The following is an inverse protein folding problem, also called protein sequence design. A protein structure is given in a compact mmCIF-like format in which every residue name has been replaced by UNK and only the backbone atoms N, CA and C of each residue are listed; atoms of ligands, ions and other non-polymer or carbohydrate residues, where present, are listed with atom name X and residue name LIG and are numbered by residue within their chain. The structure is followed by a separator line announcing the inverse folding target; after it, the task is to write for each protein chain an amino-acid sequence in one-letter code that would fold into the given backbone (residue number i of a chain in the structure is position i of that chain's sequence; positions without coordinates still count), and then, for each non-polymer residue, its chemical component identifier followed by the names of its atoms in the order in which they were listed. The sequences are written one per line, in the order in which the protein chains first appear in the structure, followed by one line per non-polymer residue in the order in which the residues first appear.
data_IF_363667124242
#
_entry.id   IF_363667124242
#
_cell.length_a   1.000
_cell.length_b   1.000
_cell.length_c   1.000
_cell.angle_alpha   90.00
_cell.angle_beta   90.00
_cell.angle_gamma   90.00
#
_symmetry.space_group_name_H-M   'P 1'
#
loop_
_entity.id
_entity.type
_entity.pdbx_description
1 polymer ?
#
# COMPACT_ATOMS: atom_id res chain seq x y z
N UNK A 1 3.74 30.74 22.19
CA UNK A 1 3.45 29.46 22.09
C UNK A 1 1.83 29.93 21.83
N UNK A 2 0.92 30.30 22.36
CA UNK A 2 -0.74 30.66 21.78
C UNK A 2 -0.99 31.02 20.32
N UNK A 3 -0.02 31.06 19.43
CA UNK A 3 0.18 31.45 18.39
C UNK A 3 0.09 30.58 17.10
N UNK A 4 1.43 29.88 17.36
CA UNK A 4 1.89 28.48 17.28
C UNK A 4 0.64 27.79 17.33
N UNK A 5 -0.04 27.10 18.36
CA UNK A 5 -0.91 26.69 19.06
C UNK A 5 -2.38 26.92 17.79
N UNK A 6 -2.38 27.92 17.75
CA UNK A 6 -3.75 28.67 17.11
C UNK A 6 -3.49 28.41 15.41
N UNK A 7 -2.22 28.22 15.07
CA UNK A 7 -1.76 28.21 13.58
C UNK A 7 -1.66 26.51 13.50
N UNK A 8 -1.09 26.30 14.38
CA UNK A 8 -1.45 24.30 14.29
C UNK A 8 -2.53 23.52 14.60
N UNK A 9 -3.94 24.73 14.95
CA UNK A 9 -5.16 24.16 15.21
C UNK A 9 -6.01 24.81 14.55
N UNK A 10 -5.54 25.56 13.02
CA UNK A 10 -6.15 26.08 11.70
C UNK A 10 -6.55 24.58 11.22
N UNK A 11 -7.94 25.24 10.90
CA UNK A 11 -8.70 24.14 9.75
C UNK A 11 -9.53 25.38 8.85
N UNK A 12 -8.94 25.03 7.43
CA UNK A 12 -9.55 25.77 6.53
C UNK A 12 -11.17 25.61 6.36
N UNK A 13 -11.96 26.34 6.14
CA UNK A 13 -13.58 26.06 6.09
C UNK A 13 -13.26 26.14 4.35
N UNK A 14 -13.59 24.94 4.25
CA UNK A 14 -13.44 24.30 2.32
C UNK A 14 -14.56 24.27 1.65
N UNK A 15 -15.41 24.17 0.69
CA UNK A 15 -16.56 23.67 0.50
C UNK A 15 -16.19 22.45 -0.23
N UNK A 16 -15.49 21.45 0.03
CA UNK A 16 -14.71 20.37 0.01
C UNK A 16 -14.81 19.88 1.21
N UNK A 17 -15.38 18.70 1.83
CA UNK A 17 -14.64 17.67 2.91
C UNK A 17 -13.23 17.73 3.10
N UNK A 18 -13.24 17.95 4.50
CA UNK A 18 -12.22 18.66 4.14
C UNK A 18 -11.06 16.69 4.73
N UNK A 19 -11.56 15.77 4.02
CA UNK A 19 -11.09 14.46 3.99
C UNK A 19 -10.09 14.15 2.59
N UNK A 20 -10.93 14.92 2.03
CA UNK A 20 -9.90 15.04 0.25
C UNK A 20 -8.41 15.82 0.45
N UNK A 21 -8.60 16.77 1.54
CA UNK A 21 -7.52 17.29 1.39
C UNK A 21 -6.46 16.75 1.83
N UNK A 22 -6.55 15.86 2.92
CA UNK A 22 -6.03 15.12 3.88
C UNK A 22 -5.13 13.92 2.91
N UNK A 23 -6.14 13.66 1.80
CA UNK A 23 -5.72 12.43 1.01
C UNK A 23 -4.50 13.34 -0.27
N UNK A 24 -4.92 14.44 -0.39
CA UNK A 24 -4.00 15.28 -1.27
C UNK A 24 -2.79 15.32 -0.74
N UNK A 25 -2.77 15.78 0.42
CA UNK A 25 -1.49 16.21 1.27
C UNK A 25 -0.80 14.85 1.20
N UNK A 26 -1.17 13.59 1.92
CA UNK A 26 -1.05 12.10 1.99
C UNK A 26 -0.23 11.75 0.39
N UNK A 27 -1.26 12.43 -0.41
CA UNK A 27 -0.60 11.25 -2.00
C UNK A 27 0.84 12.33 -2.22
N UNK A 28 0.69 13.63 -1.91
CA UNK A 28 2.09 14.72 -2.14
C UNK A 28 2.96 13.95 -1.26
N UNK A 29 2.84 13.62 0.21
CA UNK A 29 3.82 12.72 0.86
C UNK A 29 4.66 11.39 0.31
N UNK A 30 3.43 10.34 -0.57
CA UNK A 30 3.50 9.53 -1.16
C UNK A 30 4.49 9.68 -2.01
N UNK A 31 4.04 10.78 -3.53
CA UNK A 31 5.46 11.76 -4.05
C UNK A 31 6.71 11.65 -3.35
N UNK A 32 6.98 12.54 -2.47
CA UNK A 32 8.17 12.60 -1.60
C UNK A 32 9.05 11.32 -1.22
N UNK A 33 8.52 10.34 -1.17
CA UNK A 33 8.77 9.32 -0.49
C UNK A 33 9.61 7.98 -1.46
N UNK A 34 8.36 7.92 -2.77
CA UNK A 34 8.65 6.91 -4.06
C UNK A 34 9.95 7.55 -4.84
N UNK A 35 11.02 8.24 -4.57
CA UNK A 35 12.36 8.54 -4.57
C UNK A 35 13.29 7.38 -4.03
N UNK A 36 12.74 6.64 -2.97
CA UNK A 36 12.99 5.23 -2.40
C UNK A 36 12.55 3.81 -3.05
N UNK A 37 11.61 4.23 -4.05
CA UNK A 37 10.94 3.25 -4.26
C UNK A 37 11.60 1.80 -5.03
N UNK A 38 11.60 1.10 -5.33
CA UNK A 38 12.13 0.05 -6.48
C UNK A 38 12.25 0.26 -7.58
N UNK A 39 10.85 0.62 -8.20
CA UNK A 39 10.73 1.23 -9.60
C UNK A 39 11.62 2.17 -9.86
N UNK A 40 11.93 3.19 -8.87
CA UNK A 40 12.72 4.66 -9.27
C UNK A 40 13.99 4.18 -8.88
N UNK A 41 14.52 3.62 -8.06
CA UNK A 41 15.77 3.04 -8.59
C UNK A 41 15.91 2.26 -9.86
N UNK A 42 15.26 1.18 -9.95
CA UNK A 42 15.48 0.37 -10.78
C UNK A 42 15.67 0.98 -12.14
N UNK A 43 14.73 2.11 -12.39
CA UNK A 43 14.39 3.08 -13.46
C UNK A 43 16.28 4.18 -13.52
N UNK A 44 16.90 4.12 -12.35
CA UNK A 44 17.89 4.93 -12.55
C UNK A 44 19.41 4.28 -12.32
N UNK A 45 19.10 3.08 -12.00
CA UNK A 45 20.26 2.19 -11.56
C UNK A 45 21.64 2.15 -12.82
N UNK A 46 21.16 2.64 -13.71
CA UNK A 46 22.40 2.64 -15.13
C UNK A 46 23.20 3.51 -14.90
N UNK A 47 21.91 5.01 -14.52
CA UNK A 47 23.27 6.31 -14.37
C UNK A 47 23.89 6.50 -12.53
N UNK A 48 23.33 5.47 -11.74
CA UNK A 48 23.72 5.44 -10.39
C UNK A 48 25.47 4.79 -10.98
N UNK A 49 25.71 3.26 -11.60
CA UNK A 49 26.30 2.23 -12.23
C UNK A 49 27.50 3.17 -13.27
N UNK A 50 27.14 4.13 -14.01
CA UNK A 50 28.01 4.66 -14.73
C UNK A 50 29.06 5.70 -13.84
N UNK A 51 28.14 6.28 -13.10
CA UNK A 51 28.72 7.39 -12.21
C UNK A 51 29.60 7.33 -11.25
N UNK A 52 29.81 5.79 -10.45
CA UNK A 52 30.29 5.25 -9.18
C UNK A 52 31.04 4.12 -9.28
N UNK A 53 30.57 3.43 -10.11
CA UNK A 53 31.65 2.16 -10.95
C UNK A 53 31.05 1.05 -10.07
N UNK A 54 29.79 0.65 -9.37
CA UNK A 54 29.27 -0.19 -8.22
C UNK A 54 28.82 -1.16 -8.97
N UNK A 55 29.19 -2.23 -8.66
CA UNK A 55 28.28 -3.41 -9.22
C UNK A 55 26.68 -3.18 -9.06
N UNK A 56 25.92 -4.13 -9.51
CA UNK A 56 24.24 -4.08 -9.64
C UNK A 56 24.05 -4.55 -8.59
N UNK A 57 24.58 -5.73 -8.34
CA UNK A 57 24.23 -6.67 -7.13
C UNK A 57 24.81 -6.09 -5.88
N UNK A 58 25.56 -4.49 -5.58
CA UNK A 58 25.55 -3.78 -4.74
C UNK A 58 24.13 -2.95 -4.38
N UNK A 59 23.88 -2.38 -5.47
CA UNK A 59 22.62 -1.94 -5.34
C UNK A 59 21.38 -2.59 -5.33
N UNK A 60 21.02 -3.97 -5.82
CA UNK A 60 20.27 -4.91 -5.40
C UNK A 60 20.35 -5.51 -4.31
N UNK A 61 21.41 -5.70 -3.34
CA UNK A 61 21.59 -5.67 -1.45
C UNK A 61 21.05 -4.40 -1.11
N UNK A 62 21.16 -3.30 -1.02
CA UNK A 62 20.75 -2.31 -0.53
C UNK A 62 18.86 -1.98 -0.63
N UNK A 63 18.85 -2.23 -2.13
CA UNK A 63 17.22 -2.14 -1.88
C UNK A 63 16.57 -3.63 -1.51
N UNK A 64 17.03 -4.66 -1.48
CA UNK A 64 16.42 -5.56 -0.64
C UNK A 64 16.56 -5.86 0.73
N UNK A 65 17.60 -4.89 1.49
CA UNK A 65 17.58 -4.75 3.19
C UNK A 65 16.91 -3.48 3.09
N UNK A 66 16.84 -2.69 2.38
CA UNK A 66 15.77 -1.53 2.81
C UNK A 66 14.13 -1.73 2.50
N UNK A 67 13.83 -2.89 1.28
CA UNK A 67 12.64 -3.21 1.40
C UNK A 67 11.88 -4.17 2.37
N UNK A 68 12.97 -5.45 2.95
CA UNK A 68 12.65 -5.97 4.19
C UNK A 68 12.57 -5.09 5.67
N UNK A 69 13.36 -4.07 5.77
CA UNK A 69 13.40 -2.95 6.76
C UNK A 69 11.90 -2.68 6.74
N UNK A 70 11.17 -1.84 5.44
CA UNK A 70 10.35 -1.33 5.80
C UNK A 70 9.08 -2.33 6.31
N UNK A 71 9.17 -3.44 5.80
CA UNK A 71 8.32 -4.78 6.08
C UNK A 71 8.10 -4.90 7.50
N UNK A 72 9.25 -5.03 8.00
CA UNK A 72 9.34 -5.12 9.71
C UNK A 72 8.82 -3.73 10.45
N UNK A 73 9.15 -2.39 9.44
CA UNK A 73 8.76 -1.80 10.67
C UNK A 73 7.37 -1.16 10.51
N UNK A 74 7.02 -1.61 9.44
CA UNK A 74 5.30 -1.47 9.09
C UNK A 74 4.50 -1.74 10.16
N UNK A 75 4.33 -2.76 11.20
CA UNK A 75 3.67 -3.02 12.48
C UNK A 75 3.72 -2.08 13.18
N UNK A 76 5.12 -1.28 13.35
CA UNK A 76 5.25 -0.71 14.95
C UNK A 76 4.65 0.98 14.33
N UNK A 77 4.39 1.19 13.07
CA UNK A 77 4.30 2.57 11.99
C UNK A 77 2.73 2.26 12.21
N UNK A 78 1.77 1.18 12.19
CA UNK A 78 0.85 0.67 12.29
C UNK A 78 0.40 1.22 13.76
N UNK A 79 0.78 0.88 14.46
CA UNK A 79 0.58 1.13 16.55
C UNK A 79 0.89 2.44 16.80
N UNK A 80 1.83 2.98 15.68
CA UNK A 80 2.29 4.71 16.07
C UNK A 80 1.36 5.16 15.80
N UNK A 81 0.71 5.45 14.18
CA UNK A 81 -0.28 6.40 13.65
C UNK A 81 -1.60 5.85 14.79
N UNK A 82 -2.04 4.82 14.65
CA UNK A 82 -2.98 4.38 15.55
C UNK A 82 -3.41 5.49 16.86
N UNK A 83 -2.06 5.37 17.86
CA UNK A 83 -1.77 6.09 18.92
C UNK A 83 -1.81 7.58 18.76
N UNK A 84 -0.65 8.21 17.82
CA UNK A 84 -0.23 8.96 18.16
C UNK A 84 -0.91 9.95 16.60
N UNK A 85 -1.41 9.13 15.62
CA UNK A 85 -1.86 9.79 14.75
C UNK A 85 -0.68 10.10 13.34
N UNK A 86 -1.50 10.62 12.37
CA UNK A 86 -0.65 11.02 11.28
C UNK A 86 0.35 12.24 11.41
N UNK A 87 -0.43 13.21 12.14
CA UNK A 87 0.57 14.78 12.16
C UNK A 87 1.49 14.60 12.68
N UNK A 88 2.19 13.62 13.58
CA UNK A 88 3.52 13.59 13.76
C UNK A 88 4.35 12.82 12.85
N UNK A 89 3.80 11.55 12.57
CA UNK A 89 4.53 10.59 12.15
C UNK A 89 5.07 10.97 10.60
N UNK A 90 3.96 11.56 9.93
CA UNK A 90 4.40 11.72 8.29
C UNK A 90 5.26 12.84 8.33
N UNK A 91 5.26 13.74 8.69
CA UNK A 91 6.29 14.85 8.71
C UNK A 91 7.78 14.58 9.42
N UNK A 92 7.77 14.13 10.94
CA UNK A 92 8.90 13.57 10.76
C UNK A 92 9.62 12.52 9.32
N UNK A 93 8.87 11.38 8.96
CA UNK A 93 9.32 10.37 8.41
C UNK A 93 9.89 10.98 6.88
N UNK A 94 9.13 12.48 6.68
CA UNK A 94 9.37 13.28 5.75
C UNK A 94 10.32 14.06 5.31
N UNK A 95 10.75 14.25 6.94
CA UNK A 95 12.22 14.94 7.41
C UNK A 95 13.34 13.97 7.10
N UNK A 96 13.10 12.85 7.81
CA UNK A 96 14.46 11.99 7.62
C UNK A 96 14.56 11.17 6.72
N UNK A 97 13.43 10.85 5.26
CA UNK A 97 13.58 10.98 4.47
C UNK A 97 14.35 12.03 3.35
N UNK A 98 13.62 13.20 3.63
CA UNK A 98 14.43 14.37 2.66
C UNK A 98 16.26 14.23 2.94
N UNK A 99 16.40 14.33 4.48
CA UNK A 99 17.71 14.35 4.77
C UNK A 99 18.72 12.84 3.93
N UNK A 100 17.85 11.85 3.84
CA UNK A 100 18.28 10.74 3.19
C UNK A 100 18.34 10.77 1.95
N UNK A 101 17.55 11.20 1.23
CA UNK A 101 17.89 11.98 0.10
C UNK A 101 18.91 12.55 -0.74
N UNK A 102 19.27 13.39 0.19
CA UNK A 102 20.37 14.98 -0.14
C UNK A 102 21.52 13.56 0.54
N UNK A 103 21.66 12.79 1.36
CA UNK A 103 23.24 12.17 1.64
C UNK A 103 22.92 11.33 0.40
N UNK A 104 22.34 10.66 -0.29
CA UNK A 104 21.59 10.15 -1.55
C UNK A 104 22.96 10.94 -2.48
N UNK A 105 22.48 12.01 -2.66
CA UNK A 105 22.90 12.56 -3.57
C UNK A 105 24.18 13.27 -3.42
N UNK A 106 24.85 12.80 -2.18
CA UNK A 106 26.29 13.27 -2.44
C UNK A 106 26.61 12.17 -1.73
N UNK A 107 26.48 10.68 -1.97
CA UNK A 107 27.10 9.96 -1.52
C UNK A 107 28.44 9.35 -2.80
N UNK A 108 29.95 8.58 -1.97
CA UNK A 108 30.97 8.53 -2.21
C UNK A 108 31.01 6.98 -2.06
N UNK A 109 30.79 6.38 -1.28
CA UNK A 109 30.67 5.14 -0.60
C UNK A 109 29.97 4.13 -0.79
N UNK A 110 30.18 3.22 -0.73
CA UNK A 110 28.97 2.12 -0.87
C UNK A 110 27.83 2.03 0.74
N UNK A 111 28.40 2.18 1.74
CA UNK A 111 27.65 2.09 2.85
C UNK A 111 27.40 3.45 3.38
N UNK A 112 27.63 4.13 2.82
CA UNK A 112 26.61 5.76 2.68
C UNK A 112 25.21 5.39 2.05
N UNK A 113 25.45 4.48 0.58
CA UNK A 113 23.91 4.06 0.30
C UNK A 113 23.15 3.43 1.27
N UNK A 114 24.14 2.21 1.44
CA UNK A 114 23.21 1.36 2.05
C UNK A 114 22.49 1.61 3.81
N UNK A 115 23.17 3.12 4.56
CA UNK A 115 22.84 3.56 5.31
C UNK A 115 21.64 4.51 4.82
N UNK A 116 22.15 5.20 4.18
CA UNK A 116 20.72 6.54 3.58
C UNK A 116 19.65 5.70 2.83
N UNK A 117 19.74 4.61 1.97
CA UNK A 117 18.62 4.01 1.40
C UNK A 117 17.63 3.13 2.16
N UNK A 118 18.36 2.35 3.07
CA UNK A 118 17.83 1.50 3.94
C UNK A 118 16.91 2.37 4.89
N UNK A 119 17.62 3.34 5.19
CA UNK A 119 16.86 4.10 6.19
C UNK A 119 15.63 5.04 5.46
N UNK A 120 15.83 5.57 4.20
CA UNK A 120 14.89 6.14 3.25
C UNK A 120 13.36 5.22 3.21
N UNK A 121 14.07 3.82 2.88
CA UNK A 121 13.22 3.25 2.51
C UNK A 121 12.21 2.71 3.63
N UNK A 122 13.22 2.17 4.79
CA UNK A 122 12.46 1.74 6.11
C UNK A 122 11.28 2.09 6.47
N UNK A 123 11.38 3.60 7.04
CA UNK A 123 10.95 5.24 7.32
C UNK A 123 9.64 5.35 6.24
N UNK A 124 10.27 5.85 5.12
CA UNK A 124 9.78 6.63 4.17
C UNK A 124 8.48 5.86 3.72
N UNK A 125 8.64 3.95 3.33
CA UNK A 125 7.85 3.37 2.99
C UNK A 125 6.45 3.10 3.69
N UNK A 126 6.86 2.76 5.06
CA UNK A 126 5.37 2.47 5.76
C UNK A 126 4.59 3.89 6.70
N UNK A 127 5.14 4.83 6.81
CA UNK A 127 4.74 6.59 6.96
C UNK A 127 4.55 6.98 5.97
N UNK A 128 4.87 6.92 5.14
CA UNK A 128 4.14 7.99 3.61
C UNK A 128 3.62 7.15 2.69
N UNK A 129 3.65 5.59 2.77
CA UNK A 129 3.40 5.23 1.33
C UNK A 129 2.15 4.02 1.43
N UNK A 130 2.67 3.66 2.57
CA UNK A 130 1.93 2.21 3.30
C UNK A 130 0.77 2.40 4.11
N UNK A 131 1.26 2.11 5.20
CA UNK A 131 -0.09 1.78 6.65
C UNK A 131 -0.61 3.05 6.59
N UNK A 132 0.36 4.41 7.12
CA UNK A 132 -0.26 5.37 7.61
C UNK A 132 -1.01 6.18 6.61
N UNK A 133 -0.89 6.71 5.22
CA UNK A 133 -1.84 7.03 4.32
C UNK A 133 -2.92 6.45 4.22
N UNK A 134 -3.56 5.02 4.01
CA UNK A 134 -4.31 3.98 4.33
C UNK A 134 -4.88 4.36 5.44
N UNK A 135 -4.44 4.43 6.82
CA UNK A 135 -5.37 4.60 8.05
C UNK A 135 -5.78 6.06 7.73
N UNK A 136 -4.89 7.05 7.49
CA UNK A 136 -5.87 8.58 7.42
C UNK A 136 -7.42 8.03 6.66
N UNK A 137 -6.98 7.41 5.21
CA UNK A 137 -8.55 7.45 4.54
C UNK A 137 -9.12 6.48 5.05
N UNK A 138 -9.03 5.59 5.82
CA UNK A 138 -10.12 4.83 6.75
C UNK A 138 -10.34 5.32 8.04
N UNK A 139 -10.00 6.58 8.33
CA UNK A 139 -10.61 6.92 9.65
C UNK A 139 -10.94 8.02 8.91
N UNK A 140 -11.01 9.25 8.04
CA UNK A 140 -12.19 10.08 7.38
C UNK A 140 -13.21 9.94 6.35
N UNK A 141 -13.25 8.39 5.94
CA UNK A 141 -13.79 8.00 5.40
C UNK A 141 -14.23 6.97 5.77
N UNK A 142 -16.13 7.02 5.70
CA UNK A 142 -17.11 5.62 6.24
C UNK A 142 -17.77 4.93 4.75
N UNK A 143 -18.45 5.96 4.42
CA UNK A 143 -19.09 5.40 3.25
C UNK A 143 -18.18 5.33 1.84
N UNK A 144 -17.36 6.38 1.82
CA UNK A 144 -16.62 6.45 0.79
C UNK A 144 -15.64 5.56 0.74
N UNK A 145 -14.81 4.85 1.59
CA UNK A 145 -13.29 4.07 2.82
C UNK A 145 -12.74 3.59 1.52
N UNK A 146 -13.57 2.68 0.55
CA UNK A 146 -12.87 1.93 -0.66
C UNK A 146 -12.17 2.80 -1.24
N UNK A 147 -13.29 3.74 -1.93
CA UNK A 147 -12.25 3.95 -2.76
C UNK A 147 -11.54 5.35 -2.50
N UNK A 148 -11.51 5.94 -1.39
CA UNK A 148 -10.64 6.47 -0.47
C UNK A 148 -8.54 5.69 -0.73
N UNK A 149 -9.00 4.70 0.10
CA UNK A 149 -7.77 3.29 -0.19
C UNK A 149 -8.00 3.08 -1.61
N UNK A 150 -8.53 2.97 -2.41
CA UNK A 150 -8.10 2.74 -3.55
C UNK A 150 -7.01 3.84 -4.54
N UNK A 151 -7.49 5.20 -4.18
CA UNK A 151 -7.27 6.54 -4.29
C UNK A 151 -5.75 6.48 -4.27
N UNK A 152 -5.43 5.98 -2.67
CA UNK A 152 -4.45 6.23 -1.74
C UNK A 152 -3.25 5.25 -2.55
N UNK A 153 -3.97 4.06 -2.72
CA UNK A 153 -3.15 2.80 -3.26
C UNK A 153 -2.54 3.19 -5.13
N UNK A 154 -3.50 3.97 -5.50
CA UNK A 154 -2.96 4.58 -7.13
C UNK A 154 -1.50 4.77 -7.13
N UNK A 155 -1.62 5.60 -6.02
CA UNK A 155 -0.62 7.02 -5.99
C UNK A 155 0.54 6.69 -5.61
N UNK A 156 1.27 5.46 -5.21
CA UNK A 156 3.02 4.14 -5.30
C UNK A 156 2.96 4.46 -6.88
N UNK A 157 2.37 3.21 -7.58
CA UNK A 157 3.17 3.39 -8.93
C UNK A 157 2.92 4.85 -10.01
N UNK A 158 1.68 5.56 -9.58
CA UNK A 158 1.94 6.64 -10.83
C UNK A 158 3.12 7.66 -9.95
N UNK A 159 3.02 8.19 -8.91
CA UNK A 159 4.79 9.44 -8.39
C UNK A 159 5.14 8.20 -8.81
N UNK A 160 5.68 6.52 -8.35
CA UNK A 160 7.39 6.40 -9.01
C UNK A 160 7.76 6.38 -10.17
N UNK A 161 6.78 6.18 -10.82
CA UNK A 161 6.57 6.49 -12.63
C UNK A 161 7.32 7.75 -12.94
N UNK A 162 6.26 9.30 -12.29
CA UNK A 162 6.71 10.37 -12.31
C UNK A 162 8.33 10.48 -12.17
N UNK A 163 8.42 10.19 -10.62
CA UNK A 163 9.73 10.62 -10.22
C UNK A 163 10.58 9.91 -11.08
N UNK A 164 10.65 8.50 -12.03
CA UNK A 164 11.48 8.00 -12.34
C UNK A 164 11.83 8.68 -13.80
N UNK A 165 11.00 9.33 -14.50
CA UNK A 165 10.63 10.26 -15.35
C UNK A 165 11.47 11.44 -14.88
N UNK A 166 11.27 12.43 -13.94
CA UNK A 166 12.13 13.34 -13.44
C UNK A 166 13.17 13.47 -12.89
N UNK A 167 13.75 12.22 -12.46
CA UNK A 167 15.30 12.19 -12.36
C UNK A 167 16.00 11.64 -13.53
N UNK A 168 15.13 11.12 -14.41
CA UNK A 168 15.73 11.21 -16.31
C UNK A 168 16.06 12.10 -16.53
N UNK A 169 15.31 13.24 -16.62
CA UNK A 169 14.72 14.62 -17.01
C UNK A 169 15.83 15.42 -16.65
N UNK A 170 16.09 15.92 -15.05
CA UNK A 170 17.16 16.44 -14.79
C UNK A 170 18.42 15.67 -14.94
N UNK A 171 18.58 14.36 -14.78
CA UNK A 171 19.95 13.91 -15.11
C UNK A 171 20.80 14.53 -16.79
N UNK A 172 19.81 14.96 -17.17
CA UNK A 172 20.01 15.09 -18.64
C UNK A 172 20.67 16.10 -18.40
N UNK A 173 20.40 17.59 -17.66
CA UNK A 173 20.72 18.34 -17.36
C UNK A 173 22.03 19.00 -16.85
N UNK A 174 22.10 18.01 -15.57
CA UNK A 174 23.37 17.78 -14.55
C UNK A 174 23.66 16.74 -14.20
N UNK A 175 22.74 15.74 -13.19
CA UNK A 175 23.27 14.94 -12.54
C UNK A 175 21.80 13.86 -12.03
N UNK A 176 21.81 13.28 -11.98
CA UNK A 176 20.67 11.84 -11.12
C UNK A 176 21.41 12.54 -9.61
N UNK A 177 22.33 13.27 -8.70
CA UNK A 177 22.78 13.04 -7.83
C UNK A 177 21.60 14.60 -7.18
N UNK A 178 22.23 15.48 -8.80
CA UNK A 178 21.09 17.07 -8.01
C UNK A 178 19.63 16.86 -7.70
N UNK A 179 19.50 15.87 -9.15
CA UNK A 179 17.66 15.18 -8.68
C UNK A 179 17.43 14.72 -7.47
N UNK A 180 18.38 13.91 -6.54
CA UNK A 180 18.51 13.06 -5.42
C UNK A 180 18.21 14.37 -4.24
N UNK A 181 19.22 15.62 -4.31
CA UNK A 181 18.65 16.75 -3.40
C UNK A 181 17.79 17.77 -3.25
N UNK A 182 17.35 17.80 -4.96
CA UNK A 182 16.19 18.47 -5.19
C UNK A 182 15.06 17.51 -3.99
N UNK A 183 14.90 16.28 -4.93
CA UNK A 183 13.45 15.51 -4.08
C UNK A 183 13.69 15.53 -2.69
N UNK A 184 15.24 15.57 -2.06
CA UNK A 184 15.25 15.36 -0.40
C UNK A 184 14.95 16.52 -0.06
N UNK A 185 15.16 17.70 -0.75
CA UNK A 185 14.85 19.38 -0.51
C UNK A 185 13.01 19.42 -0.58
N UNK A 186 12.53 18.61 -1.68
CA UNK A 186 10.94 19.00 -1.59
C UNK A 186 10.61 17.91 -0.24
N UNK A 187 10.77 16.86 -0.01
CA UNK A 187 10.57 15.88 1.01
C UNK A 187 10.62 16.71 2.49
N UNK A 188 11.84 17.98 2.58
CA UNK A 188 11.98 18.40 3.67
C UNK A 188 10.86 19.53 3.60
N UNK A 189 10.61 20.01 2.77
CA UNK A 189 9.62 21.22 2.65
C UNK A 189 8.18 20.23 2.74
N UNK A 190 7.96 19.25 2.48
CA UNK A 190 6.65 18.54 2.71
C UNK A 190 6.43 18.69 3.93
N UNK A 191 7.20 18.64 4.89
CA UNK A 191 6.84 17.99 6.06
C UNK A 191 5.89 19.17 6.63
N UNK A 192 5.73 20.59 5.84
CA UNK A 192 5.27 22.09 6.92
C UNK A 192 3.51 21.47 6.28
N UNK A 193 3.27 21.38 5.00
CA UNK A 193 1.72 21.03 4.96
C UNK A 193 1.76 19.69 5.24
N UNK A 194 2.34 18.47 5.71
CA UNK A 194 1.87 17.37 6.55
C UNK A 194 1.70 18.07 7.69
N UNK A 195 2.27 18.56 8.54
CA UNK A 195 2.31 19.07 9.85
C UNK A 195 0.82 19.90 10.14
N UNK A 196 0.59 20.64 9.33
CA UNK A 196 -0.30 20.96 9.09
C UNK A 196 -1.81 21.04 9.04
N UNK A 197 -1.98 20.12 8.00
CA UNK A 197 -3.11 19.50 7.05
C UNK A 197 -3.17 18.37 7.85
N UNK A 198 -2.65 17.47 8.07
CA UNK A 198 -2.51 16.20 8.89
C UNK A 198 -3.17 15.94 10.49
N UNK A 199 -4.24 15.65 10.30
CA UNK A 199 -5.06 15.13 11.54
C UNK A 199 -5.45 13.87 12.00
N UNK A 200 -5.70 12.90 12.71
CA UNK A 200 -6.08 12.17 13.29
C UNK A 200 -7.15 11.43 13.17
N UNK A 201 -8.34 11.94 13.29
CA UNK A 201 -9.55 11.81 13.16
C UNK A 201 -10.32 13.13 12.63
N UNK A 202 -11.79 12.87 11.52
CA UNK A 202 -12.37 14.23 11.47
C UNK A 202 -12.84 14.88 12.80
N UNK A 203 -13.09 14.02 13.89
CA UNK A 203 -13.82 14.37 14.91
C UNK A 203 -13.42 15.39 15.97
N UNK A 204 -11.15 15.29 15.71
CA UNK A 204 -10.44 15.96 16.10
C UNK A 204 -10.59 18.03 16.01
N UNK A 205 -11.71 17.88 15.01
CA UNK A 205 -11.58 19.14 14.10
C UNK A 205 -13.06 19.64 14.08
N UNK A 206 -13.97 18.86 14.87
CA UNK A 206 -15.33 18.74 14.53
C UNK A 206 -16.24 18.87 13.33
N UNK A 207 -15.62 17.88 12.70
CA UNK A 207 -16.24 17.12 11.46
C UNK A 207 -16.73 15.48 11.72
N UNK A 208 -17.90 15.28 10.83
CA UNK A 208 -18.43 13.70 10.72
C UNK A 208 -17.38 12.89 9.85
N UNK A 209 -17.28 11.55 9.68
CA UNK A 209 -16.98 11.10 8.88
C UNK A 209 -17.50 11.29 7.37
N UNK A 210 -16.96 11.53 5.92
CA UNK A 210 -17.34 11.85 5.02
C UNK A 210 -18.30 13.53 4.80
N UNK A 211 -18.03 13.80 5.83
CA UNK A 211 -18.33 15.26 5.58
C UNK A 211 -19.86 15.53 6.34
N UNK A 212 -20.84 14.47 6.95
CA UNK A 212 -22.15 14.40 7.23
C UNK A 212 -22.36 15.05 8.15
N UNK A 213 -23.81 16.37 7.92
CA UNK A 213 -24.32 17.45 8.80
C UNK A 213 -24.00 16.52 10.36
N UNK A 214 -24.14 16.67 10.95
CA UNK A 214 -24.40 16.31 12.83
C UNK A 214 -26.33 16.51 12.57
N UNK A 215 -26.68 15.36 12.38
CA UNK A 215 -28.13 14.87 13.12
C UNK A 215 -28.17 15.11 14.55
N UNK A 216 -28.71 15.98 14.81
CA UNK A 216 -28.96 15.95 16.41
C UNK A 216 -29.53 15.39 16.62
N UNK A 217 -29.16 13.98 17.08
CA UNK A 217 -29.79 12.99 17.92
C UNK A 217 -30.21 13.31 19.02
N UNK A 218 -31.49 13.05 19.05
CA UNK A 218 -31.68 13.90 20.82
C UNK A 218 -30.92 13.24 21.60
N UNK A 219 -31.02 14.56 22.56
CA UNK A 219 -30.50 13.96 23.95
C UNK A 219 -30.84 12.78 24.87
N UNK A 220 -29.55 11.80 24.46
CA UNK A 220 -29.52 10.45 24.72
C UNK A 220 -29.49 11.12 26.29
N UNK A 221 -30.47 11.44 27.43
CA UNK A 221 -29.98 11.86 28.77
C UNK A 221 -29.04 10.46 29.31
N UNK A 222 -27.70 11.16 30.66
CA UNK A 222 -26.89 10.77 31.35
C UNK A 222 -27.69 9.92 31.81
N UNK A 223 -27.94 8.63 31.79
CA UNK A 223 -28.19 7.86 32.51
C UNK A 223 -26.73 7.55 33.63
N UNK A 224 -26.62 8.14 34.73
CA UNK A 224 -25.31 7.84 35.65
C UNK A 224 -25.39 6.09 36.00
N UNK A 225 -25.59 4.97 35.12
CA UNK A 225 -25.07 4.12 35.92
C UNK A 225 -23.71 3.59 35.47
N UNK A 226 -22.65 3.20 36.43
CA UNK A 226 -21.44 2.92 36.09
C UNK A 226 -21.23 1.37 35.76
N UNK A 227 -21.39 0.74 34.89
CA UNK A 227 -20.80 -0.32 34.69
C UNK A 227 -19.87 -0.57 33.44
N UNK A 228 -18.94 -1.19 33.72
CA UNK A 228 -16.95 -0.82 33.21
C UNK A 228 -17.68 -2.25 31.08
N UNK A 229 -18.13 -1.65 30.54
CA UNK A 229 -18.01 -2.34 29.18
C UNK A 229 -17.53 -1.68 28.14
N UNK A 230 -17.25 -2.11 27.30
CA UNK A 230 -16.74 -1.19 26.46
C UNK A 230 -17.50 -0.27 25.31
N UNK A 231 -16.81 1.34 25.62
CA UNK A 231 -17.50 2.24 25.32
C UNK A 231 -18.40 1.89 23.73
N UNK A 232 -19.42 1.95 23.47
CA UNK A 232 -19.57 2.25 21.96
C UNK A 232 -19.00 3.53 21.30
N UNK A 233 -18.25 3.34 20.33
CA UNK A 233 -17.61 4.46 19.53
C UNK A 233 -18.48 5.52 18.73
N UNK A 234 -18.25 6.64 19.06
CA UNK A 234 -19.48 7.46 18.33
C UNK A 234 -20.57 7.41 17.00
N UNK A 235 -19.90 6.31 16.32
CA UNK A 235 -20.13 6.30 14.92
C UNK A 235 -20.94 4.60 14.98
N UNK A 236 -21.20 3.93 16.10
CA UNK A 236 -21.72 2.99 15.81
C UNK A 236 -21.05 1.63 15.42
N UNK A 237 -20.08 2.06 15.13
CA UNK A 237 -19.00 0.57 14.43
C UNK A 237 -18.52 0.06 15.27
N UNK A 238 -18.57 -1.55 15.16
CA UNK A 238 -17.98 -2.50 16.26
C UNK A 238 -16.31 -1.99 15.81
N UNK A 239 -15.23 -1.69 16.36
CA UNK A 239 -14.23 -2.08 16.57
C UNK A 239 -13.49 -3.06 17.49
N UNK A 240 -12.54 -4.07 16.78
CA UNK A 240 -11.90 -4.98 16.81
C UNK A 240 -9.95 -4.21 17.94
N UNK A 241 -10.05 -5.06 18.63
CA UNK A 241 -8.56 -4.76 19.53
C UNK A 241 -7.51 -5.50 18.58
N UNK A 242 -6.30 -5.07 18.49
CA UNK A 242 -5.70 -6.00 17.94
C UNK A 242 -5.44 -7.14 17.71
N UNK A 243 -5.29 -7.38 19.59
CA UNK A 243 -5.59 -8.73 20.10
C UNK A 243 -6.57 -9.94 19.78
N UNK A 244 -7.53 -9.15 19.79
CA UNK A 244 -8.93 -10.00 19.38
C UNK A 244 -8.69 -10.45 17.74
N UNK A 245 -8.03 -9.38 16.63
CA UNK A 245 -7.97 -9.83 15.28
C UNK A 245 -7.33 -10.62 15.43
N UNK A 246 -5.83 -10.76 15.97
CA UNK A 246 -4.57 -11.52 15.75
C UNK A 246 -5.35 -13.53 16.06
N UNK A 247 -6.24 -13.14 16.98
CA UNK A 247 -7.11 -14.34 17.51
C UNK A 247 -8.16 -15.04 16.43
N UNK A 248 -8.39 -13.89 15.22
CA UNK A 248 -9.25 -14.58 14.38
C UNK A 248 -8.25 -15.66 13.14
N UNK A 249 -8.83 -16.58 13.32
CA UNK A 249 -8.87 -17.42 11.90
C UNK A 249 -8.76 -16.70 10.47
N UNK A 250 -9.97 -15.73 10.48
CA UNK A 250 -10.11 -14.63 9.21
C UNK A 250 -9.07 -13.58 8.75
N UNK A 251 -8.52 -13.77 9.72
CA UNK A 251 -7.07 -12.28 9.62
C UNK A 251 -6.12 -13.13 9.03
N UNK A 252 -5.51 -14.36 9.25
CA UNK A 252 -4.87 -15.42 8.74
C UNK A 252 -4.41 -15.77 7.70
N UNK A 253 -6.26 -16.01 7.41
CA UNK A 253 -6.63 -16.30 5.88
C UNK A 253 -6.56 -15.37 5.07
N UNK A 254 -7.10 -14.12 5.00
CA UNK A 254 -6.84 -12.93 4.49
C UNK A 254 -5.16 -12.81 4.26
N UNK A 255 -4.37 -12.86 5.26
CA UNK A 255 -2.96 -12.32 4.97
C UNK A 255 -1.70 -13.26 4.11
N UNK A 256 -2.62 -14.65 4.44
CA UNK A 256 -2.10 -15.66 3.79
C UNK A 256 -2.68 -15.92 2.53
N UNK A 257 -4.06 -15.23 1.73
CA UNK A 257 -4.03 -15.00 0.52
C UNK A 257 -3.74 -13.85 -0.27
N UNK A 258 -3.27 -13.16 0.08
CA UNK A 258 -2.58 -12.09 0.17
C UNK A 258 -0.91 -11.79 -0.19
N UNK A 259 -0.46 -12.79 1.01
CA UNK A 259 0.72 -12.96 0.40
C UNK A 259 0.71 -13.84 -1.05
N UNK A 260 -0.11 -15.02 -1.31
CA UNK A 260 0.13 -15.45 -2.13
C UNK A 260 -0.01 -15.00 -3.08
N UNK A 261 -1.19 -13.77 -3.17
CA UNK A 261 -1.11 -13.03 -4.39
C UNK A 261 -0.09 -12.07 -5.06
N UNK A 262 0.41 -11.59 -3.91
CA UNK A 262 1.96 -10.56 -4.11
C UNK A 262 2.59 -11.15 -4.38
N UNK A 263 2.69 -12.62 -4.05
CA UNK A 263 3.86 -13.31 -4.43
C UNK A 263 3.84 -13.82 -5.97
N UNK A 264 3.14 -14.21 -6.31
CA UNK A 264 2.45 -14.46 -7.58
C UNK A 264 2.42 -13.46 -8.58
N UNK A 265 2.00 -12.26 -8.36
CA UNK A 265 2.31 -11.02 -8.86
C UNK A 265 3.82 -10.87 -9.25
N UNK A 266 4.46 -10.46 -8.47
CA UNK A 266 5.87 -10.45 -8.35
C UNK A 266 6.44 -11.77 -9.15
N UNK A 267 6.26 -13.17 -9.40
CA UNK A 267 6.45 -13.97 -10.13
C UNK A 267 6.77 -13.66 -11.66
N UNK A 268 4.62 -13.57 -11.64
CA UNK A 268 5.15 -12.84 -13.35
C UNK A 268 5.41 -11.95 -13.66
N UNK A 269 5.18 -10.59 -13.04
CA UNK A 269 5.69 -9.55 -13.28
C UNK A 269 7.03 -9.17 -13.87
N UNK A 270 7.79 -10.14 -12.71
CA UNK A 270 8.72 -10.11 -13.26
C UNK A 270 9.73 -10.65 -14.75
N UNK A 271 8.81 -12.02 -14.55
CA UNK A 271 8.69 -12.18 -16.06
C UNK A 271 8.36 -12.38 -17.07
N UNK A 272 7.55 -11.51 -17.17
CA UNK A 272 6.59 -10.84 -18.55
C UNK A 272 7.87 -10.51 -19.49
N UNK A 273 8.56 -9.32 -19.31
CA UNK A 273 9.17 -9.00 -20.46
C UNK A 273 10.37 -10.05 -21.17
N UNK A 274 10.77 -10.93 -20.46
CA UNK A 274 11.41 -11.77 -21.10
C UNK A 274 10.54 -12.98 -21.72
N UNK A 275 9.50 -13.40 -20.86
CA UNK A 275 8.41 -14.27 -21.96
C UNK A 275 8.13 -13.97 -23.30
N UNK A 276 7.82 -12.37 -23.07
CA UNK A 276 7.45 -11.60 -24.27
C UNK A 276 8.61 -11.79 -25.14
N UNK A 277 9.68 -11.80 -25.12
CA UNK A 277 10.62 -11.53 -26.13
C UNK A 277 11.11 -12.95 -26.34
N UNK A 278 10.95 -14.00 -25.56
CA UNK A 278 11.28 -15.16 -26.14
C UNK A 278 9.96 -15.43 -26.63
N UNK A 279 8.90 -14.84 -26.75
CA UNK A 279 7.72 -15.58 -27.50
C UNK A 279 7.85 -14.79 -29.35
N UNK A 280 8.90 -14.29 -29.40
CA UNK A 280 8.93 -13.24 -30.72
C UNK A 280 8.82 -11.75 -30.83
N UNK A 281 7.68 -11.45 -29.58
CA UNK A 281 7.95 -9.89 -29.90
C UNK A 281 9.26 -8.91 -29.51
N UNK A 282 9.74 -7.86 -30.13
CA UNK A 282 10.17 -6.91 -29.51
C UNK A 282 10.69 -6.47 -28.45
N UNK A 283 11.63 -6.22 -27.57
CA UNK A 283 12.17 -5.58 -26.15
C UNK A 283 11.26 -4.37 -26.17
N UNK A 284 11.17 -3.66 -26.93
CA UNK A 284 10.56 -2.50 -26.73
C UNK A 284 9.08 -2.77 -26.79
N UNK A 285 8.37 -3.68 -27.99
CA UNK A 285 7.01 -3.96 -27.55
C UNK A 285 6.74 -4.58 -26.32
N UNK A 286 7.43 -5.69 -25.84
CA UNK A 286 7.45 -6.44 -24.46
C UNK A 286 7.67 -5.52 -23.44
N UNK A 287 8.29 -3.92 -22.89
CA UNK A 287 8.41 -3.39 -21.81
C UNK A 287 7.00 -2.18 -22.35
N UNK A 288 6.77 -2.04 -23.43
CA UNK A 288 5.11 -1.50 -23.49
C UNK A 288 4.37 -1.95 -23.16
N UNK A 289 4.08 -3.45 -23.67
CA UNK A 289 3.10 -4.34 -22.86
C UNK A 289 2.92 -4.19 -21.17
N UNK A 290 4.15 -3.98 -20.70
CA UNK A 290 4.64 -4.36 -19.33
C UNK A 290 3.87 -2.79 -18.70
N UNK A 291 4.28 -1.62 -19.53
CA UNK A 291 4.34 -0.40 -19.15
C UNK A 291 2.52 -0.33 -19.03
N UNK A 292 1.98 -0.16 -19.92
CA UNK A 292 0.27 -0.34 -20.36
C UNK A 292 -0.60 -1.04 -18.85
N UNK A 293 0.42 -2.28 -18.58
CA UNK A 293 -0.27 -3.31 -17.97
C UNK A 293 -0.32 -2.54 -16.67
N UNK A 294 0.79 -2.11 -15.83
CA UNK A 294 1.16 -1.25 -14.53
C UNK A 294 0.34 0.02 -14.69
N UNK A 295 0.34 0.83 -15.82
CA UNK A 295 -0.99 1.63 -15.83
C UNK A 295 -2.75 1.34 -15.90
N UNK A 296 -2.63 -0.19 -16.21
CA UNK A 296 -4.18 -0.51 -16.14
C UNK A 296 -4.22 -0.67 -14.35
N UNK A 297 -3.04 -1.43 -14.21
CA UNK A 297 -2.85 -1.65 -12.45
C UNK A 297 -3.32 -0.48 -11.67
N UNK A 298 -2.79 0.52 -11.72
CA UNK A 298 -2.77 1.38 -11.67
C UNK A 298 -3.75 1.98 -10.95
N UNK A 299 -4.70 2.51 -12.27
CA UNK A 299 -5.91 2.84 -12.88
C UNK A 299 -7.39 2.01 -12.39
N UNK A 300 -6.66 0.99 -12.32
CA UNK A 300 -8.04 -0.12 -11.91
C UNK A 300 -7.91 -0.07 -10.31
N UNK A 301 -6.95 0.53 -9.27
CA UNK A 301 -7.17 0.39 -7.79
C UNK A 301 -8.87 1.32 -7.24
N UNK A 302 -8.48 2.51 -7.90
CA UNK A 302 -9.78 3.44 -7.74
C UNK A 302 -11.34 3.02 -8.06
N UNK A 303 -11.28 2.42 -9.29
CA UNK A 303 -12.33 1.60 -9.49
C UNK A 303 -13.10 0.43 -8.82
N UNK A 304 -11.99 -0.58 -8.25
CA UNK A 304 -12.42 -1.74 -7.44
C UNK A 304 -12.65 -0.93 -6.19
N UNK A 305 -12.19 0.07 -5.83
CA UNK A 305 -12.21 1.14 -4.24
C UNK A 305 -14.10 1.82 -4.53
N UNK A 306 -14.69 2.06 -5.50
CA UNK A 306 -15.27 2.86 -6.04
C UNK A 306 -16.53 1.16 -6.04
N UNK A 307 -16.37 0.29 -6.42
CA UNK A 307 -17.25 -0.92 -6.45
C UNK A 307 -17.21 -1.47 -5.40
N UNK A 308 -16.56 -1.32 -4.49
CA UNK A 308 -16.10 -1.71 -3.09
C UNK A 308 -17.07 -0.73 -2.24
N UNK A 309 -17.21 0.41 -2.49
CA UNK A 309 -18.01 1.19 -1.69
C UNK A 309 -19.94 0.43 -1.98
N UNK A 310 -19.74 -0.39 -3.05
CA UNK A 310 -21.05 -0.47 -3.34
C UNK A 310 -21.48 -1.81 -3.32
N UNK A 311 -20.42 -2.65 -3.31
CA UNK A 311 -20.32 -4.48 -3.07
C UNK A 311 -19.38 -4.20 -1.76
N UNK A 312 -19.75 -5.71 -1.21
CA UNK A 312 -18.70 -6.65 -0.14
C UNK A 312 -17.15 -6.80 -0.70
N UNK A 313 -16.18 -6.03 0.06
CA UNK A 313 -15.07 -6.32 -0.52
C UNK A 313 -14.53 -7.91 -1.16
N UNK A 314 -15.63 -8.90 0.14
CA UNK A 314 -15.03 -10.33 -0.39
C UNK A 314 -15.72 -10.56 -1.46
N UNK A 315 -16.92 -10.19 -2.11
CA UNK A 315 -17.45 -10.52 -3.25
C UNK A 315 -16.99 -10.00 -4.42
N UNK A 316 -15.88 -8.69 -4.30
CA UNK A 316 -15.14 -8.34 -5.12
C UNK A 316 -14.07 -8.87 -5.24
N UNK A 317 -13.30 -9.73 -3.95
CA UNK A 317 -12.17 -10.37 -4.50
C UNK A 317 -12.40 -11.67 -4.80
N UNK A 318 -13.80 -12.42 -4.69
CA UNK A 318 -14.18 -13.69 -5.36
C UNK A 318 -14.77 -13.74 -6.73
N UNK A 319 -14.86 -12.23 -7.29
CA UNK A 319 -15.55 -12.06 -8.65
C UNK A 319 -14.02 -11.51 -9.45
N UNK A 320 -12.75 -10.85 -8.84
CA UNK A 320 -11.73 -10.94 -9.40
C UNK A 320 -10.65 -11.53 -9.93
N UNK A 321 -10.54 -12.20 -9.08
CA UNK A 321 -9.74 -13.92 -8.48
C UNK A 321 -9.89 -14.73 -9.69
N UNK A 322 -11.00 -15.17 -10.36
CA UNK A 322 -11.46 -16.31 -11.24
C UNK A 322 -10.80 -15.37 -13.07
N UNK A 323 -10.95 -13.88 -13.11
CA UNK A 323 -10.79 -13.27 -13.98
C UNK A 323 -8.97 -13.40 -14.00
N UNK A 324 -8.14 -13.02 -12.65
CA UNK A 324 -6.60 -13.60 -12.96
C UNK A 324 -6.67 -15.10 -13.25
N UNK A 325 -7.35 -16.15 -12.88
CA UNK A 325 -7.06 -17.19 -12.72
C UNK A 325 -7.16 -17.92 -13.81
N UNK A 326 -8.16 -17.01 -14.94
CA UNK A 326 -8.29 -17.27 -16.31
C UNK A 326 -7.47 -16.87 -17.03
N UNK A 327 -7.01 -15.26 -17.09
CA UNK A 327 -5.90 -15.15 -17.60
C UNK A 327 -4.46 -15.41 -17.23
N UNK A 328 -4.18 -16.28 -16.61
CA UNK A 328 -3.08 -16.99 -15.86
C UNK A 328 -3.05 -18.24 -16.88
N UNK A 329 -4.01 -18.84 -16.80
CA UNK A 329 -4.32 -20.10 -17.50
C UNK A 329 -4.30 -20.07 -18.91
N UNK A 330 -4.94 -18.89 -19.46
CA UNK A 330 -4.70 -18.66 -21.40
C UNK A 330 -2.83 -18.42 -21.47
N UNK A 331 -1.98 -17.92 -20.62
CA UNK A 331 -0.40 -17.93 -20.73
C UNK A 331 -0.25 -19.76 -21.07
N UNK A 332 -0.85 -20.64 -20.32
CA UNK A 332 -0.06 -21.87 -20.65
C UNK A 332 -1.42 -22.39 -22.18
N UNK A 333 -1.91 -22.08 -22.79
CA UNK A 333 -2.45 -21.95 -24.14
C UNK A 333 -2.23 -21.46 -24.91
N UNK A 334 -1.45 -20.38 -24.53
CA UNK A 334 -1.04 -19.19 -26.22
C UNK A 334 0.56 -19.64 -26.40
N UNK A 335 0.58 -19.64 -27.69
CA UNK A 335 2.35 -19.65 -27.68
C UNK A 335 2.96 -18.47 -27.72
N UNK A 336 2.40 -17.37 -26.87
CA UNK A 336 3.04 -16.13 -27.18
C UNK A 336 2.20 -15.12 -27.73
N UNK A 337 2.81 -14.06 -28.70
CA UNK A 337 2.94 -13.10 -29.52
C UNK A 337 2.48 -12.28 -29.16
N UNK A 338 1.37 -11.77 -29.85
CA UNK A 338 0.63 -10.70 -29.72
C UNK A 338 -1.06 -10.83 -29.17
N UNK A 339 -0.86 -11.99 -28.65
CA UNK A 339 -1.86 -13.08 -27.84
C UNK A 339 -1.52 -12.47 -26.35
N UNK A 340 0.07 -13.17 -26.09
CA UNK A 340 0.82 -12.55 -24.93
C UNK A 340 0.58 -11.23 -24.72
N UNK A 341 0.93 -10.16 -25.33
CA UNK A 341 0.96 -8.93 -25.16
C UNK A 341 -0.58 -8.63 -24.71
N UNK A 342 -1.48 -9.14 -25.04
CA UNK A 342 -3.15 -8.22 -24.79
C UNK A 342 -3.43 -9.09 -23.23
N UNK A 343 -2.89 -10.32 -23.26
CA UNK A 343 -3.16 -11.15 -22.01
C UNK A 343 -2.66 -10.47 -20.70
N UNK A 344 -0.66 -9.68 -20.96
CA UNK A 344 -0.13 -9.08 -20.00
C UNK A 344 -1.09 -7.99 -19.88
N UNK A 345 -1.39 -7.15 -20.70
CA UNK A 345 -2.75 -5.78 -20.33
C UNK A 345 -3.86 -6.39 -19.50
N UNK A 346 -4.54 -6.99 -19.60
CA UNK A 346 -5.82 -7.25 -19.56
C UNK A 346 -5.28 -8.40 -17.67
N UNK A 347 -4.56 -8.64 -17.40
CA UNK A 347 -3.68 -8.97 -16.27
C UNK A 347 -3.63 -7.85 -15.34
N UNK A 348 -2.80 -7.07 -16.15
CA UNK A 348 -2.86 -5.74 -14.99
C UNK A 348 -4.05 -5.49 -14.51
N UNK A 349 -4.95 -4.77 -15.56
CA UNK A 349 -6.40 -4.44 -14.87
C UNK A 349 -7.09 -5.50 -13.84
N UNK A 350 -7.16 -6.82 -13.99
CA UNK A 350 -7.57 -7.26 -12.85
C UNK A 350 -6.78 -7.68 -11.96
N UNK A 351 -5.13 -7.74 -11.76
CA UNK A 351 -4.50 -7.79 -10.44
C UNK A 351 -4.38 -6.30 -9.72
N UNK A 352 -4.59 -5.31 -10.44
CA UNK A 352 -4.92 -3.91 -9.55
C UNK A 352 -5.74 -4.07 -8.31
N UNK A 353 -6.92 -4.96 -9.05
CA UNK A 353 -7.81 -5.25 -7.73
C UNK A 353 -7.64 -6.02 -6.20
N UNK A 354 -6.85 -7.06 -6.49
CA UNK A 354 -6.09 -8.04 -6.11
C UNK A 354 -5.43 -7.39 -4.62
N UNK A 355 -4.70 -6.20 -5.27
CA UNK A 355 -3.17 -5.52 -4.31
C UNK A 355 -4.19 -4.24 -3.67
N UNK A 356 -5.57 -4.35 -3.43
CA UNK A 356 -6.17 -3.26 -2.79
C UNK A 356 -7.17 -3.97 -1.73
N UNK A 357 -7.97 -5.17 -2.58
CA UNK A 357 -9.11 -5.34 -1.42
C UNK A 357 -9.12 -6.19 -0.64
N UNK A 358 -7.92 -6.86 -0.30
CA UNK A 358 -7.51 -7.77 0.92
C UNK A 358 -7.18 -6.78 2.21
N UNK A 359 -6.54 -5.25 1.60
CA UNK A 359 -7.07 -4.11 2.64
C UNK A 359 -7.96 -3.44 3.32
N UNK A 360 -9.08 -3.55 1.59
CA UNK A 360 -10.38 -3.11 1.98
C UNK A 360 -11.33 -3.81 3.05
N UNK A 361 -11.13 -5.12 3.09
CA UNK A 361 -11.26 -6.28 4.12
C UNK A 361 -11.18 -6.15 5.22
N UNK A 362 -10.16 -5.89 5.58
CA UNK A 362 -9.72 -5.61 6.57
C UNK A 362 -10.39 -4.38 7.39
N UNK A 363 -10.21 -3.13 7.10
CA UNK A 363 -11.10 -1.91 7.05
C UNK A 363 -12.59 -2.51 7.30
N UNK A 364 -13.42 -3.17 6.45
CA UNK A 364 -14.54 -3.44 6.39
C UNK A 364 -14.97 -4.65 7.82
N UNK A 365 -14.03 -5.43 7.76
CA UNK A 365 -14.14 -6.53 9.47
C UNK A 365 -13.95 -6.32 10.32
N UNK A 366 -12.75 -5.39 10.69
CA UNK A 366 -12.13 -4.85 12.22
C UNK A 366 -12.26 -3.55 12.40
N UNK A 367 -12.67 -2.76 11.27
CA UNK A 367 -13.07 -1.20 12.02
C UNK A 367 -12.04 -0.57 11.51
N UNK A 368 -12.07 1.12 12.36
CA UNK A 368 -11.19 1.78 11.67
C UNK A 368 -10.03 2.08 13.40
N UNK A 369 -10.56 1.87 14.27
CA UNK A 369 -9.74 2.33 15.72
C UNK A 369 -8.27 1.40 15.57
N UNK A 370 -8.24 0.21 15.34
CA UNK A 370 -7.35 0.13 15.32
C UNK A 370 -6.30 -0.81 13.92
N UNK A 371 -7.15 -0.11 12.95
CA UNK A 371 -6.71 -0.48 11.31
C UNK A 371 -5.49 -0.19 11.25
N UNK A 372 -4.67 0.61 11.40
CA UNK A 372 -3.22 0.62 11.59
C UNK A 372 -2.27 -0.77 12.02
N UNK A 373 -2.54 -0.91 13.71
CA UNK A 373 -2.38 -1.69 14.21
C UNK A 373 -2.64 -3.31 13.32
N UNK A 374 -3.78 -3.77 12.94
CA UNK A 374 -4.12 -4.71 12.48
C UNK A 374 -3.59 -4.78 11.00
N UNK A 375 -4.15 -3.72 10.06
CA UNK A 375 -3.23 -3.48 8.97
C UNK A 375 -1.69 -3.66 8.79
N UNK A 376 -1.37 -2.92 9.62
CA UNK A 376 0.62 -3.08 9.95
C UNK A 376 0.92 -4.57 9.32
N UNK A 377 0.48 -5.35 10.42
CA UNK A 377 0.68 -7.06 10.60
C UNK A 377 1.11 -8.03 9.52
N UNK A 378 -0.01 -7.22 8.36
CA UNK A 378 0.27 -7.35 6.66
C UNK A 378 1.60 -7.19 6.15
N UNK A 379 2.34 -5.97 6.68
CA UNK A 379 3.61 -5.44 5.91
C UNK A 379 4.62 -6.67 5.30
N UNK A 380 4.83 -7.25 7.04
CA UNK A 380 5.97 -8.44 6.58
C UNK A 380 5.96 -9.65 5.61
N UNK A 381 4.65 -9.78 5.80
CA UNK A 381 3.87 -10.95 5.18
C UNK A 381 3.70 -10.15 2.89
N UNK A 382 3.21 -9.20 3.02
CA UNK A 382 3.66 -8.34 1.67
C UNK A 382 4.60 -8.02 0.99
N UNK A 383 5.84 -7.98 2.20
CA UNK A 383 7.11 -7.72 2.00
C UNK A 383 7.85 -9.24 1.18
N UNK A 384 7.63 -10.42 2.33
CA UNK A 384 7.71 -11.71 2.08
C UNK A 384 7.82 -12.13 0.55
N UNK A 385 5.96 -12.22 0.56
CA UNK A 385 5.41 -12.34 -1.05
C UNK A 385 6.16 -11.64 -2.43
N UNK A 386 6.71 -10.04 -1.57
CA UNK A 386 7.12 -9.36 -2.74
C UNK A 386 8.96 -10.08 -3.09
N UNK A 387 9.60 -10.26 -2.30
CA UNK A 387 10.79 -10.94 -2.51
C UNK A 387 11.09 -12.31 -2.86
N UNK A 388 9.68 -13.14 -2.42
CA UNK A 388 10.29 -14.54 -2.75
C UNK A 388 9.53 -15.06 -3.94
N UNK A 389 8.81 -14.50 -4.54
CA UNK A 389 7.91 -14.20 -6.17
C UNK A 389 8.69 -13.83 -7.10
N UNK A 390 9.99 -13.40 -7.49
CA UNK A 390 11.06 -12.77 -8.66
C UNK A 390 11.23 -14.16 -8.72
N UNK A 391 12.08 -14.48 -7.05
CA UNK A 391 13.51 -15.63 -7.09
C UNK A 391 12.50 -16.82 -7.69
N UNK A 392 11.20 -17.02 -7.05
CA UNK A 392 10.51 -18.67 -7.25
C UNK A 392 10.35 -18.78 -8.53
N UNK A 393 10.26 -17.37 -9.38
CA UNK A 393 10.05 -17.83 -10.77
C UNK A 393 10.81 -17.87 -11.64
N UNK A 394 12.34 -17.78 -11.18
CA UNK A 394 13.75 -17.56 -11.98
C UNK A 394 14.35 -19.13 -11.89
N UNK A 395 13.98 -19.30 -10.51
CA UNK A 395 14.19 -20.94 -9.96
C UNK A 395 13.55 -21.43 -10.90
N UNK A 396 12.22 -21.66 -10.75
CA UNK A 396 11.17 -22.80 -11.94
C UNK A 396 11.95 -22.41 -13.34
N UNK A 397 12.15 -20.91 -13.74
CA UNK A 397 12.58 -21.45 -15.19
C UNK A 397 13.99 -21.68 -15.77
N UNK A 398 14.55 -21.66 -14.65
CA UNK A 398 15.87 -22.29 -14.76
C UNK A 398 16.26 -24.08 -14.72
N UNK A 399 15.09 -24.42 -13.60
CA UNK A 399 14.50 -25.96 -13.25
C UNK A 399 14.32 -26.42 -14.32
N UNK A 400 13.41 -25.80 -15.36
CA UNK A 400 12.52 -26.48 -16.53
C UNK A 400 12.86 -26.07 -17.88
N UNK A 401 13.41 -25.35 -17.85
CA UNK A 401 13.98 -24.20 -19.24
C UNK A 401 12.65 -23.50 -19.53
N UNK A 402 11.72 -23.85 -18.98
CA UNK A 402 10.24 -22.70 -19.75
C UNK A 402 9.46 -22.30 -18.85
N UNK A 403 8.55 -21.29 -19.45
CA UNK A 403 7.85 -20.59 -18.06
C UNK A 403 6.79 -21.17 -17.87
N UNK A 404 6.26 -22.43 -18.46
CA UNK A 404 4.92 -23.58 -18.33
C UNK A 404 5.03 -24.05 -16.72
N UNK A 405 6.31 -23.98 -16.35
CA UNK A 405 5.99 -24.51 -14.99
C UNK A 405 5.61 -23.07 -13.91
N UNK A 406 6.15 -22.15 -13.99
CA UNK A 406 6.43 -20.79 -13.34
C UNK A 406 4.44 -20.20 -13.68
N UNK A 407 3.78 -20.27 -14.78
CA UNK A 407 2.33 -20.01 -15.31
C UNK A 407 1.81 -21.38 -14.29
N UNK A 408 1.84 -22.86 -14.18
CA UNK A 408 1.55 -23.77 -13.74
C UNK A 408 1.35 -23.58 -11.88
N UNK A 409 2.77 -22.68 -11.52
CA UNK A 409 3.05 -22.49 -9.70
C UNK A 409 1.81 -21.26 -9.82
N UNK A 410 1.79 -20.35 -10.60
CA UNK A 410 0.89 -19.10 -10.58
C UNK A 410 -0.34 -19.08 -10.19
N UNK A 411 -0.69 -20.42 -11.01
CA UNK A 411 -2.24 -20.75 -11.32
C UNK A 411 -2.57 -21.71 -10.24
N UNK A 412 -1.65 -21.94 -9.55
CA UNK A 412 -1.98 -22.78 -8.14
C UNK A 412 -2.03 -22.24 -6.96
N UNK A 413 -1.43 -21.36 -6.93
CA UNK A 413 -0.92 -20.25 -5.63
C UNK A 413 -2.37 -19.09 -5.73
N UNK A 414 -3.28 -18.75 -7.28
CA UNK A 414 -4.18 -17.86 -7.32
C UNK A 414 -5.33 -19.17 -7.12
N UNK A 415 -5.09 -19.92 -7.25
CA UNK A 415 -6.21 -21.07 -6.63
C UNK A 415 -6.11 -21.48 -4.81
N UNK A 416 -5.54 -21.53 -4.52
CA UNK A 416 -5.25 -21.75 -3.14
C UNK A 416 -5.39 -20.04 -2.87
N UNK A 417 -4.88 -19.22 -3.13
CA UNK A 417 -6.09 -17.56 -2.64
C UNK A 417 -7.16 -17.69 -2.74
N UNK A 418 -8.19 -17.68 -3.97
CA UNK A 418 -9.14 -17.61 -4.13
C UNK A 418 -9.73 -18.80 -2.86
N UNK A 419 -9.81 -19.81 -2.98
CA UNK A 419 -10.22 -20.84 -1.53
C UNK A 419 -9.88 -20.08 0.13
N UNK A 420 -8.68 -19.30 -0.07
CA UNK A 420 -8.90 -19.03 1.43
C UNK A 420 -9.87 -17.41 1.96
N UNK A 421 -9.64 -17.15 0.54
CA UNK A 421 -10.60 -15.47 0.51
C UNK A 421 -11.80 -15.82 0.64
N UNK A 422 -12.26 -17.29 -0.44
CA UNK A 422 -13.68 -17.95 0.46
C UNK A 422 -14.11 -17.98 1.60
N UNK A 423 -13.12 -18.55 2.10
CA UNK A 423 -12.97 -19.29 3.98
C UNK A 423 -12.58 -17.93 4.63
N UNK A 424 -12.41 -16.73 4.25
CA UNK A 424 -11.95 -15.42 4.92
C UNK A 424 -13.69 -15.01 5.15
N UNK A 425 -14.75 -15.47 5.81
CA UNK A 425 -16.08 -14.86 6.41
C UNK A 425 -15.55 -13.63 7.47
N UNK A 426 -16.57 -12.54 7.53
CA UNK A 426 -16.70 -11.60 8.28
C UNK A 426 -16.59 -12.28 9.33
N UNK A 427 -15.60 -12.13 10.39
CA UNK A 427 -15.34 -12.57 11.85
C UNK A 427 -16.57 -12.00 12.90
N UNK A 428 -17.55 -13.10 13.34
CA UNK A 428 -18.36 -12.90 14.83
C UNK A 428 -17.82 -12.67 15.69
N UNK A 429 -18.18 -11.63 16.60
CA UNK A 429 -17.90 -11.26 18.08
C UNK A 429 -18.85 -12.82 18.97
N UNK A 430 -18.10 -13.07 19.26
CA UNK A 430 -18.51 -14.63 20.87
C UNK A 430 -18.58 -13.77 22.07
N UNK A 431 -19.29 -12.38 21.55
CA UNK A 431 -19.98 -11.59 23.17
C UNK A 431 -21.61 -11.74 23.73
N UNK A 432 -21.95 -12.93 23.17
CA UNK A 432 -23.29 -13.42 23.51
C UNK A 432 -23.62 -14.44 24.77
N UNK A 433 -22.56 -14.93 25.11
CA UNK A 433 -23.26 -15.93 25.79
C UNK A 433 -23.03 -16.51 26.92
N UNK A 434 -22.24 -15.26 27.95
CA UNK A 434 -21.83 -15.53 29.25
C UNK A 434 -22.65 -14.25 30.29
N UNK A 435 -23.11 -13.75 29.80
CA UNK A 435 -24.26 -12.53 30.30
C UNK A 435 -25.40 -13.30 30.42
N UNK A 436 -25.77 -13.89 29.23
CA UNK A 436 -27.28 -14.41 29.23
C UNK A 436 -27.50 -15.73 30.28
N UNK A 437 -26.41 -16.46 30.39
CA UNK A 437 -26.32 -17.70 31.11
C UNK A 437 -26.47 -17.28 32.54
N UNK A 438 -26.20 -16.13 33.15
CA UNK A 438 -26.43 -15.87 34.55
C UNK A 438 -27.81 -15.44 34.87
N UNK A 439 -28.21 -14.95 33.86
CA UNK A 439 -29.88 -14.30 34.39
C UNK A 439 -31.00 -15.53 34.74
N UNK A 440 -30.83 -16.45 34.04
CA UNK A 440 -31.60 -17.80 34.08
C UNK A 440 -30.92 -18.66 35.18
N UNK A 441 -30.44 -18.25 35.88
CA UNK A 441 -29.74 -19.31 37.15
C UNK A 441 -29.98 -18.46 38.30
#
# INVERSE_FOLDING_TARGET
MQFIQRAINWTPRTPIFYGWITLIIAGLGTYGATGSAQVTIAGIQTLIFEDTGWDRSTIAIGVTIGTWTAGFLTPIFGKLVDRQGPRWVMPAASIITGICFIWIGGMNVVWQFYAAYILARGLGNPALIGVVPRTVAVNFFHRKRNLALGIVSMARPCFGAINVQLIAFIALWSSWRTAYKLLGAYSILLAIPLLIFMRRRPEDIGLQPDGDIRSESPTRQQSKDSDSGPVPSPSGELSWTTSEAIRSSTLWFVITAEFLVIMTSGTIGFQFVPYLKESGLSVSTSALAWSISSLMNAFSNPLWGFLSDRYSPRRLVLSAMPLCITITAFFLLIEGGMAGFFCVIFWGAASGGLNVLGGMMIANYYGRDSFGSISGIMGPFQIGGLGIGPTAGAYLYKATGGYRSLFVFALSAYILAFVLFGLAKKPTRLYASHTERKLDQ
#
